data_IF_500567107745
#
_entry.id   IF_500567107745
#
_cell.length_a   1.000
_cell.length_b   1.000
_cell.length_c   1.000
_cell.angle_alpha   90.00
_cell.angle_beta   90.00
_cell.angle_gamma   90.00
#
_symmetry.space_group_name_H-M   'P 1'
#
loop_
_entity.id
_entity.type
_entity.pdbx_description
1 polymer ?
#
# COMPACT_ATOMS: atom_id res chain seq x y z
N UNK A 1 -0.30 -15.87 17.38
CA UNK A 1 0.77 -14.37 16.69
C UNK A 1 0.20 -14.30 15.37
N UNK A 2 -0.55 -12.98 15.31
CA UNK A 2 -1.07 -12.69 13.70
C UNK A 2 -0.16 -12.85 13.05
N UNK A 3 -0.10 -13.49 12.12
CA UNK A 3 1.15 -13.85 10.79
C UNK A 3 1.35 -12.27 10.26
N UNK A 4 0.70 -11.72 10.25
CA UNK A 4 0.62 -10.21 8.98
C UNK A 4 1.93 -9.38 10.30
N UNK A 5 2.55 -8.80 8.86
CA UNK A 5 3.86 -7.72 9.07
C UNK A 5 2.79 -6.25 9.54
N UNK A 6 3.43 -5.25 10.43
CA UNK A 6 2.69 -4.23 10.89
C UNK A 6 3.44 -3.33 9.67
N UNK A 7 4.81 -3.52 9.10
CA UNK A 7 5.63 -2.49 8.42
C UNK A 7 5.16 -3.00 7.03
N UNK A 8 4.46 -3.55 6.86
CA UNK A 8 4.11 -4.23 5.09
C UNK A 8 3.01 -3.74 4.96
N UNK A 9 2.70 -3.04 3.83
CA UNK A 9 1.47 -2.17 3.21
C UNK A 9 1.31 -2.25 1.57
N UNK A 10 -0.21 -2.90 1.29
CA UNK A 10 -0.18 -2.75 0.43
C UNK A 10 -1.57 -1.36 -0.09
N UNK A 11 -1.08 -0.87 -1.27
CA UNK A 11 -2.13 0.53 -2.00
C UNK A 11 -2.90 -0.08 -3.06
N UNK A 12 -4.13 0.13 -2.93
CA UNK A 12 -5.22 0.07 -4.32
C UNK A 12 -4.74 0.69 -5.68
N UNK A 13 -5.08 -0.05 -6.56
CA UNK A 13 -5.13 1.07 -8.15
C UNK A 13 -5.65 2.69 -7.95
N UNK A 14 -6.54 2.73 -7.36
CA UNK A 14 -6.92 4.21 -6.73
C UNK A 14 -6.64 4.91 -6.18
N UNK A 15 -6.19 4.32 -5.33
CA UNK A 15 -4.80 5.28 -4.17
C UNK A 15 -3.06 5.23 -4.89
N UNK A 16 -2.71 4.25 -5.76
CA UNK A 16 -1.89 4.50 -6.69
C UNK A 16 -2.05 5.49 -7.62
N UNK A 17 -2.97 5.72 -8.43
CA UNK A 17 -3.32 6.71 -9.12
C UNK A 17 -3.57 8.21 -8.87
N UNK A 18 -3.97 8.05 -7.03
CA UNK A 18 -4.32 9.16 -6.72
C UNK A 18 -3.10 10.26 -5.64
N UNK A 19 -2.39 9.45 -5.71
CA UNK A 19 -1.03 9.78 -4.66
C UNK A 19 -0.35 10.71 -5.95
N UNK A 20 -0.57 9.91 -7.49
CA UNK A 20 0.51 10.51 -8.27
C UNK A 20 -0.19 12.08 -8.96
N UNK A 21 -1.52 11.87 -9.26
CA UNK A 21 -2.41 12.91 -9.87
C UNK A 21 -2.71 14.15 -8.60
N UNK A 22 -3.21 13.80 -7.37
CA UNK A 22 -3.51 14.40 -6.66
C UNK A 22 -2.85 14.80 -5.18
N UNK A 23 -2.58 16.15 -4.95
CA UNK A 23 -1.97 15.99 -3.50
C UNK A 23 -2.94 15.99 -2.53
N UNK A 24 -2.73 14.89 -1.50
CA UNK A 24 -3.84 14.76 -0.63
C UNK A 24 -3.57 13.46 0.11
N UNK A 25 -5.21 12.99 0.88
CA UNK A 25 -4.51 11.38 1.66
C UNK A 25 -3.87 10.29 1.01
N UNK A 26 -3.79 10.22 -0.42
CA UNK A 26 -3.16 9.34 -0.34
C UNK A 26 -1.63 9.18 -0.81
N UNK A 27 -1.47 10.80 -0.99
CA UNK A 27 -0.38 11.10 -0.91
C UNK A 27 0.75 11.15 0.45
N UNK A 28 -0.09 11.95 1.55
CA UNK A 28 0.21 11.53 2.81
C UNK A 28 0.32 10.69 3.01
N UNK A 29 -0.08 9.50 2.91
CA UNK A 29 -0.31 8.12 3.36
C UNK A 29 0.71 7.34 2.49
N UNK A 30 1.06 7.25 1.23
CA UNK A 30 2.04 7.12 0.91
C UNK A 30 3.88 7.28 1.50
N UNK A 31 4.01 8.91 1.21
CA UNK A 31 4.73 9.41 1.96
C UNK A 31 5.39 8.98 3.11
N UNK A 32 4.48 8.81 4.29
CA UNK A 32 5.06 7.85 5.48
C UNK A 32 5.56 6.82 4.81
N UNK A 33 5.14 5.83 3.66
CA UNK A 33 5.62 4.64 3.61
C UNK A 33 6.82 4.90 3.10
N UNK A 34 6.95 5.87 2.28
CA UNK A 34 8.45 6.44 1.62
C UNK A 34 9.36 6.54 2.05
N UNK A 35 9.34 6.91 3.10
CA UNK A 35 10.20 7.86 3.73
C UNK A 35 10.66 7.09 4.91
N UNK A 36 10.42 5.96 5.25
CA UNK A 36 10.71 4.54 5.77
C UNK A 36 11.40 3.11 5.41
N UNK A 37 12.84 3.24 5.19
CA UNK A 37 13.26 2.20 4.22
C UNK A 37 12.93 0.90 4.80
N UNK A 38 12.39 0.77 6.58
CA UNK A 38 11.83 -0.34 7.05
C UNK A 38 10.25 -0.74 6.62
N UNK A 39 9.30 -0.11 5.89
CA UNK A 39 7.93 -0.04 5.30
C UNK A 39 7.98 -0.62 4.22
N UNK A 40 7.63 -1.46 3.85
CA UNK A 40 7.51 -2.23 2.48
C UNK A 40 6.31 -1.87 1.62
N UNK A 41 6.36 -1.37 0.52
CA UNK A 41 4.96 -1.40 0.03
C UNK A 41 5.00 -2.26 -0.98
N UNK A 42 3.78 -3.12 -1.05
CA UNK A 42 3.88 -4.40 -1.84
C UNK A 42 2.63 -4.36 -2.86
N UNK A 43 3.07 -5.05 -3.97
CA UNK A 43 2.05 -4.75 -4.89
C UNK A 43 2.28 -6.41 -5.68
N UNK A 44 1.64 -6.30 -6.94
CA UNK A 44 1.09 -7.62 -7.59
C UNK A 44 1.22 -7.08 -9.02
N UNK A 45 1.46 -8.06 -9.91
CA UNK A 45 1.69 -7.44 -11.68
C UNK A 45 -0.05 -7.13 -11.71
N UNK A 46 -1.01 -7.79 -11.61
CA UNK A 46 -2.26 -7.63 -11.62
C UNK A 46 -2.76 -5.96 -11.20
N UNK A 47 -2.08 -5.53 -10.50
CA UNK A 47 -2.62 -4.74 -9.46
C UNK A 47 -1.68 -3.25 -10.20
N UNK A 48 -0.63 -3.47 -10.33
CA UNK A 48 0.16 -2.65 -11.54
C UNK A 48 -0.10 -2.55 -12.69
N UNK A 49 -0.60 -3.53 -13.60
CA UNK A 49 -1.51 -3.38 -14.86
C UNK A 49 -2.80 -2.44 -14.30
N UNK A 50 -3.46 -2.95 -13.39
CA UNK A 50 -4.78 -2.14 -13.22
C UNK A 50 -4.65 -0.27 -12.82
N UNK A 51 -3.61 -0.13 -12.24
CA UNK A 51 -3.42 1.07 -11.85
C UNK A 51 -2.73 1.92 -12.93
N UNK A 52 -1.64 0.92 -13.83
CA UNK A 52 -1.41 1.57 -14.97
C UNK A 52 -1.85 2.11 -15.75
N UNK A 53 -3.10 1.27 -16.63
CA UNK A 53 -4.32 1.26 -16.96
C UNK A 53 -4.99 2.93 -17.01
N UNK A 54 -5.12 2.90 -15.30
CA UNK A 54 -6.04 4.03 -15.01
C UNK A 54 -4.96 5.54 -14.79
N UNK A 55 -3.32 5.17 -14.20
CA UNK A 55 -2.49 6.63 -15.00
C UNK A 55 -3.19 6.96 -16.16
N UNK A 56 -3.06 6.09 -17.34
CA UNK A 56 -2.67 5.81 -18.86
C UNK A 56 -4.08 7.00 -19.06
N UNK A 57 -5.54 6.39 -18.66
CA UNK A 57 -6.41 7.00 -18.77
C UNK A 57 -6.66 8.86 -18.35
N UNK A 58 -6.10 8.63 -17.39
CA UNK A 58 -6.16 10.26 -16.62
C UNK A 58 -4.95 11.16 -17.16
N UNK A 59 -3.39 10.46 -17.90
CA UNK A 59 -2.25 11.33 -18.39
C UNK A 59 -2.65 10.68 -19.65
N UNK A 60 -1.58 10.33 -19.52
CA UNK A 60 -1.23 9.42 -20.99
C UNK A 60 -0.23 7.84 -20.78
N UNK A 61 -0.10 7.60 -22.25
CA UNK A 61 0.74 6.11 -22.07
C UNK A 61 2.16 6.12 -21.71
N UNK A 62 3.15 7.41 -22.13
CA UNK A 62 4.46 7.56 -21.68
C UNK A 62 4.33 7.76 -19.95
N UNK A 63 3.86 8.88 -19.42
CA UNK A 63 3.71 9.31 -17.91
C UNK A 63 3.41 7.70 -17.33
N UNK A 64 2.03 6.43 -17.42
CA UNK A 64 1.89 5.49 -17.18
C UNK A 64 3.03 4.15 -17.43
N UNK A 65 4.23 4.09 -18.06
CA UNK A 65 5.53 3.30 -18.49
C UNK A 65 6.11 4.08 -17.37
N UNK A 66 6.79 5.20 -17.47
CA UNK A 66 7.75 5.89 -16.49
C UNK A 66 7.12 5.35 -15.15
N UNK A 67 5.57 5.67 -15.23
CA UNK A 67 5.40 5.53 -13.11
C UNK A 67 5.43 4.18 -12.76
N UNK A 68 5.08 3.13 -13.80
CA UNK A 68 5.02 1.57 -14.00
C UNK A 68 6.73 1.44 -13.85
N UNK A 69 7.62 1.91 -14.03
CA UNK A 69 9.14 1.41 -14.03
C UNK A 69 9.43 1.90 -12.75
N UNK A 70 8.86 3.14 -11.92
CA UNK A 70 8.95 4.21 -10.57
C UNK A 70 8.52 2.73 -9.26
N UNK A 71 7.29 2.73 -9.58
CA UNK A 71 6.81 2.04 -8.50
C UNK A 71 7.17 -0.09 -9.03
N UNK A 72 7.92 -0.40 -9.99
CA UNK A 72 7.93 -1.46 -9.83
C UNK A 72 9.97 -1.64 -9.25
N UNK A 73 10.70 -0.72 -9.41
CA UNK A 73 12.08 -0.43 -8.28
C UNK A 73 11.61 -0.12 -6.51
N UNK A 74 10.70 0.62 -6.38
CA UNK A 74 10.34 1.10 -5.16
C UNK A 74 9.49 0.18 -4.52
N UNK A 75 8.48 -1.16 -4.96
CA UNK A 75 7.79 -1.82 -4.17
C UNK A 75 8.17 -3.47 -4.24
N UNK A 76 7.78 -3.78 -3.19
CA UNK A 76 8.00 -5.81 -3.11
C UNK A 76 6.91 -6.10 -4.27
N UNK A 77 7.57 -7.29 -5.42
CA UNK A 77 6.76 -7.61 -6.15
C UNK A 77 5.86 -8.77 -5.75
N UNK A 78 5.29 -9.23 -5.75
CA UNK A 78 4.61 -10.54 -5.34
C UNK A 78 3.74 -10.95 -6.58
N UNK A 79 3.86 -12.29 -6.21
CA UNK A 79 2.75 -13.34 -6.87
C UNK A 79 1.70 -14.08 -6.17
N UNK A 80 0.72 -13.93 -6.83
CA UNK A 80 -0.62 -14.30 -6.06
C UNK A 80 -1.84 -15.08 -7.37
N UNK A 81 -2.50 -15.99 -6.75
CA UNK A 81 -3.29 -16.87 -8.01
C UNK A 81 -4.26 -15.56 -8.57
N UNK A 82 -4.79 -16.17 -9.59
CA UNK A 82 -5.38 -15.31 -9.90
C UNK A 82 -7.14 -15.48 -9.35
N UNK A 83 -8.18 -13.71 -9.35
CA UNK A 83 -9.18 -14.02 -9.42
C UNK A 83 -9.49 -12.95 -8.20
N UNK A 84 -8.63 -13.11 -7.15
CA UNK A 84 -8.91 -12.08 -6.43
C UNK A 84 -8.46 -10.59 -6.48
N UNK A 85 -9.24 -9.79 -5.41
CA UNK A 85 -9.00 -8.44 -5.77
C UNK A 85 -7.54 -7.95 -5.48
N UNK A 86 -6.86 -7.22 -6.80
CA UNK A 86 -5.02 -7.53 -6.91
C UNK A 86 -4.41 -7.00 -5.47
N UNK A 87 -4.98 -5.88 -4.98
CA UNK A 87 -4.43 -5.55 -3.56
C UNK A 87 -4.60 -5.90 -2.51
N UNK A 88 -5.47 -6.65 -2.09
CA UNK A 88 -6.33 -7.76 -1.25
C UNK A 88 -4.87 -9.06 -1.60
N UNK A 89 -5.01 -9.09 -2.59
CA UNK A 89 -4.10 -10.97 -2.93
C UNK A 89 -2.41 -10.46 -2.46
N UNK A 90 -1.84 -9.29 -3.31
CA UNK A 90 -0.66 -8.73 -3.12
C UNK A 90 -0.92 -8.95 -1.24
N UNK A 91 -1.29 -8.26 -0.45
CA UNK A 91 -1.27 -8.22 0.84
C UNK A 91 -1.44 -9.37 1.49
N UNK A 92 -2.08 -10.18 1.06
CA UNK A 92 -2.23 -12.02 1.90
C UNK A 92 -0.93 -12.90 1.12
N UNK A 93 -0.33 -12.38 -0.01
CA UNK A 93 1.09 -13.16 -0.35
C UNK A 93 1.88 -12.17 0.15
N UNK A 94 2.07 -11.03 0.83
CA UNK A 94 3.54 -10.50 1.57
C UNK A 94 2.66 -10.59 2.93
N UNK A 95 2.12 -11.18 3.57
CA UNK A 95 1.91 -10.76 5.28
C UNK A 95 1.16 -9.36 5.47
N UNK A 96 0.95 -8.45 4.78
CA UNK A 96 1.03 -6.92 5.04
C UNK A 96 -0.09 -6.87 6.12
N UNK A 97 -0.21 -6.14 7.27
CA UNK A 97 -1.41 -5.75 7.56
C UNK A 97 -1.71 -4.70 7.56
N UNK A 98 -1.36 -4.16 6.14
CA UNK A 98 -2.73 -2.79 5.70
C UNK A 98 -2.91 -2.77 4.69
N UNK A 99 -3.83 -2.38 4.01
CA UNK A 99 -4.33 -2.43 2.56
C UNK A 99 -4.63 -0.55 2.43
N UNK A 100 -4.61 -0.59 1.42
CA UNK A 100 -5.00 1.34 1.58
C UNK A 100 -6.30 1.15 0.09
N UNK A 101 -7.09 1.09 0.36
CA UNK A 101 -8.06 1.82 -0.99
C UNK A 101 -9.12 2.51 -0.29
N UNK A 102 -9.51 3.51 -2.05
CA UNK A 102 -10.92 4.48 -1.51
C UNK A 102 -11.98 3.44 -1.43
N UNK A 103 -12.13 2.65 -2.44
CA UNK A 103 -13.10 1.13 -2.37
C UNK A 103 -14.18 1.12 -1.22
N UNK A 104 -15.11 1.67 -0.87
CA UNK A 104 -16.39 1.63 0.14
C UNK A 104 -16.53 0.09 0.63
N UNK A 105 -16.60 -1.01 -0.78
CA UNK A 105 -17.09 -1.76 -0.26
C UNK A 105 -16.06 -2.67 0.26
N UNK A 106 -14.57 -2.46 -0.35
CA UNK A 106 -14.15 -3.28 0.41
C UNK A 106 -13.49 -2.49 2.10
N UNK A 107 -13.59 -1.53 2.45
CA UNK A 107 -13.87 -1.01 3.28
C UNK A 107 -14.80 -1.26 4.46
N UNK A 108 -15.79 -1.85 3.61
CA UNK A 108 -17.03 -2.22 4.64
C UNK A 108 -17.38 -2.90 5.97
N UNK A 109 -17.62 -2.48 6.25
CA UNK A 109 -17.39 -3.65 8.08
C UNK A 109 -17.48 -4.85 7.63
N UNK A 110 -18.85 -5.62 6.78
CA UNK A 110 -19.17 -6.76 6.41
C UNK A 110 -18.21 -7.67 5.40
N UNK A 111 -17.18 -6.53 4.83
CA UNK A 111 -16.08 -7.29 4.02
C UNK A 111 -14.75 -7.44 5.23
N UNK A 112 -14.89 -6.09 5.71
CA UNK A 112 -13.69 -6.63 7.23
C UNK A 112 -13.99 -7.70 7.92
N UNK A 113 -15.27 -8.00 8.12
CA UNK A 113 -15.33 -9.43 8.91
C UNK A 113 -15.28 -10.70 8.64
N UNK A 114 -15.56 -10.73 6.96
CA UNK A 114 -15.21 -11.73 6.20
C UNK A 114 -13.40 -12.17 5.65
N UNK A 115 -12.87 -11.24 5.71
CA UNK A 115 -11.64 -10.90 6.00
C UNK A 115 -10.88 -11.38 6.98
N UNK A 116 -11.05 -11.27 8.19
CA UNK A 116 -10.90 -11.39 9.56
C UNK A 116 -10.92 -12.55 9.72
N UNK A 117 -11.97 -13.25 8.66
CA UNK A 117 -12.04 -14.94 9.47
C UNK A 117 -11.52 -15.87 8.54
N UNK A 118 -10.54 -14.92 7.72
CA UNK A 118 -9.45 -15.68 6.74
C UNK A 118 -7.92 -14.89 6.96
N UNK A 119 -8.09 -13.80 7.11
CA UNK A 119 -6.51 -12.77 7.10
C UNK A 119 -6.87 -11.53 8.11
N UNK A 120 -5.47 -11.80 8.76
CA UNK A 120 -5.65 -11.04 9.54
C UNK A 120 -5.06 -9.35 9.38
N UNK A 121 -5.41 -8.86 8.14
CA UNK A 121 -5.11 -7.73 6.72
C UNK A 121 -6.44 -6.78 7.71
N UNK A 122 -6.14 -5.66 7.75
CA UNK A 122 -6.93 -4.08 8.12
C UNK A 122 -7.07 -3.15 6.61
N UNK A 123 -8.07 -3.28 5.46
CA UNK A 123 -8.43 -2.70 4.45
C UNK A 123 -8.76 -0.76 5.79
N UNK A 124 -8.06 0.34 5.11
CA UNK A 124 -8.30 1.28 5.36
C UNK A 124 -7.97 2.46 4.26
N UNK A 125 -8.66 3.72 4.55
CA UNK A 125 -8.72 4.67 3.34
C UNK A 125 -7.64 4.92 3.96
N UNK A 126 -6.74 6.07 3.15
CA UNK A 126 -5.21 6.36 3.11
C UNK A 126 -5.44 8.04 4.29
N UNK A 127 -6.28 8.42 4.86
CA UNK A 127 -6.98 9.35 5.97
C UNK A 127 -6.38 8.50 6.91
N UNK A 128 -7.30 7.65 7.25
CA UNK A 128 -7.48 6.89 8.14
C UNK A 128 -6.05 6.48 8.60
N UNK A 129 -5.12 6.08 7.90
CA UNK A 129 -3.85 5.63 7.29
C UNK A 129 -3.01 6.34 7.89
N UNK A 130 -3.21 7.37 7.41
CA UNK A 130 -1.97 8.68 7.80
C UNK A 130 -2.08 9.13 8.93
N UNK A 131 -3.44 8.99 9.66
CA UNK A 131 -3.36 9.44 11.09
C UNK A 131 -3.16 8.37 11.98
N UNK A 132 -3.42 7.02 12.04
CA UNK A 132 -2.94 5.99 13.20
C UNK A 132 -1.85 5.49 13.03
N UNK A 133 -1.12 5.52 11.87
CA UNK A 133 -0.05 4.72 10.91
C UNK A 133 1.04 5.34 12.07
N UNK A 134 1.78 4.76 12.95
CA UNK A 134 3.01 5.57 13.71
C UNK A 134 4.01 4.85 13.70
N UNK A 135 5.28 5.53 13.28
CA UNK A 135 6.03 4.75 12.52
C UNK A 135 7.19 4.77 14.13
N UNK A 136 7.09 6.33 14.90
CA UNK A 136 7.97 5.94 16.09
C UNK A 136 6.93 4.41 17.01
N UNK A 137 6.42 4.56 17.60
CA UNK A 137 5.47 3.37 18.16
C UNK A 137 6.40 2.09 17.77
N UNK A 138 5.81 1.93 16.44
CA UNK A 138 6.15 0.86 15.69
C UNK A 138 7.76 -0.02 15.67
N UNK A 139 8.48 1.08 15.34
CA UNK A 139 10.03 1.19 14.96
C UNK A 139 10.71 0.28 16.15
N UNK A 140 10.59 0.43 17.34
CA UNK A 140 10.83 -0.71 18.39
C UNK A 140 10.42 -2.04 18.26
N UNK A 141 9.68 -2.41 17.68
CA UNK A 141 8.99 -3.83 17.70
C UNK A 141 9.32 -4.56 15.92
N UNK A 142 9.75 -3.37 15.13
CA UNK A 142 9.90 -4.50 13.63
C UNK A 142 11.17 -3.91 13.89
N UNK A 143 12.21 -3.44 14.31
CA UNK A 143 13.83 -3.03 13.56
C UNK A 143 14.34 -3.17 15.09
N UNK A 144 13.82 -2.68 16.19
CA UNK A 144 14.11 -2.59 17.39
C UNK A 144 15.08 -1.12 17.61
N UNK A 145 15.18 -0.78 19.10
CA UNK A 145 15.91 0.96 19.60
C UNK A 145 15.14 1.82 19.73
N UNK A 146 15.20 2.77 19.73
CA UNK A 146 14.75 4.12 19.54
C UNK A 146 14.70 4.29 17.99
N UNK A 147 13.73 4.99 17.88
CA UNK A 147 13.25 5.60 16.52
C UNK A 147 13.93 6.66 15.99
N UNK A 148 14.95 6.66 14.80
CA UNK A 148 15.61 7.91 14.79
C UNK A 148 14.85 9.24 13.96
N UNK A 149 14.19 9.23 13.20
CA UNK A 149 12.91 9.80 12.29
C UNK A 149 12.69 8.73 11.07
N UNK A 150 12.40 9.58 10.18
CA UNK A 150 12.34 8.84 8.87
C UNK A 150 14.04 9.05 8.39
N UNK A 151 14.34 7.52 7.35
CA UNK A 151 15.88 7.80 6.76
C UNK A 151 15.67 8.00 5.23
N UNK A 152 14.70 7.74 4.32
CA UNK A 152 14.45 8.31 3.41
C UNK A 152 13.28 9.71 3.21
N UNK A 153 14.12 10.16 1.77
CA UNK A 153 13.20 10.90 1.19
C UNK A 153 11.95 10.58 0.32
N UNK A 154 10.65 10.99 0.80
CA UNK A 154 9.68 10.19 -0.21
C UNK A 154 9.23 10.12 -1.10
N UNK A 155 10.20 11.23 -1.70
CA UNK A 155 9.95 12.31 -3.14
C UNK A 155 11.41 12.01 -4.30
N UNK A 156 12.30 11.32 -3.71
CA UNK A 156 13.37 10.90 -4.47
C UNK A 156 13.20 10.51 -5.88
#
# INVERSE_FOLDING_TARGET
MSDVDPATVAADADVLATDLFVDGDAREALDVVRAHSWVDLVASDPLLDDAEAVVASLGDRALAADWREKLENEATVVTHPAGDQPALAAAQAADAAHVLSYDEQLRSARTGMQLKERVDVSVKSPDAFARLFDPERLYPTVVGGDYPGPDCDPRD
#
